data_IF_852788527993
#
_entry.id   IF_852788527993
#
_cell.length_a   1.000
_cell.length_b   1.000
_cell.length_c   1.000
_cell.angle_alpha   90.00
_cell.angle_beta   90.00
_cell.angle_gamma   90.00
#
_symmetry.space_group_name_H-M   'P 1'
#
loop_
_entity.id
_entity.type
_entity.pdbx_description
1 polymer ?
#
# COMPACT_ATOMS: atom_id res chain seq x y z
N UNK A 1 -19.34 -4.30 4.39
CA UNK A 1 -18.56 -4.06 3.81
C UNK A 1 -18.33 -2.30 3.92
N UNK A 2 -17.12 -2.14 4.21
CA UNK A 2 -16.91 -0.41 4.29
C UNK A 2 -16.57 0.11 2.90
N UNK A 3 -17.61 1.06 2.01
CA UNK A 3 -17.36 1.34 0.87
C UNK A 3 -16.19 1.89 0.23
N UNK A 4 -15.53 0.77 -0.39
CA UNK A 4 -14.68 0.57 -0.99
C UNK A 4 -15.11 2.04 -2.59
N UNK A 5 -14.37 3.04 -2.32
CA UNK A 5 -14.66 4.01 -4.04
C UNK A 5 -13.06 3.43 -4.80
N UNK A 6 -13.65 3.94 -6.26
CA UNK A 6 -13.03 4.08 -7.24
C UNK A 6 -11.53 5.01 -6.96
N UNK A 7 -10.40 4.40 -7.58
CA UNK A 7 -9.11 5.51 -7.37
C UNK A 7 -9.01 6.41 -8.54
N UNK A 8 -8.99 7.11 -8.47
CA UNK A 8 -9.26 8.28 -9.21
C UNK A 8 -7.93 8.05 -10.48
N UNK A 9 -8.48 7.96 -11.77
CA UNK A 9 -7.49 8.07 -13.21
C UNK A 9 -6.76 9.23 -13.11
N UNK A 10 -4.96 8.92 -13.73
CA UNK A 10 -4.45 10.11 -14.30
C UNK A 10 -4.42 11.04 -15.14
N UNK A 11 -5.66 11.09 -15.88
CA UNK A 11 -6.08 11.49 -16.86
C UNK A 11 -6.41 13.13 -16.69
N UNK A 12 -6.54 13.31 -15.85
CA UNK A 12 -6.00 15.33 -14.79
C UNK A 12 -4.60 15.68 -14.59
N UNK A 13 -3.40 14.68 -14.68
CA UNK A 13 -2.30 14.78 -14.87
C UNK A 13 -2.17 15.95 -16.55
N UNK A 14 -1.76 16.73 -16.55
CA UNK A 14 -1.75 17.94 -17.51
C UNK A 14 -0.67 18.67 -17.86
N UNK A 15 -0.26 18.72 -17.03
CA UNK A 15 1.47 19.75 -17.53
C UNK A 15 2.62 19.45 -16.82
N UNK A 16 2.89 18.72 -15.68
CA UNK A 16 4.32 18.99 -15.28
C UNK A 16 5.59 17.98 -15.47
N UNK A 17 4.70 16.87 -15.26
CA UNK A 17 5.43 15.51 -15.43
C UNK A 17 5.80 15.26 -16.70
N UNK A 18 4.90 15.84 -17.76
CA UNK A 18 5.53 15.91 -19.55
C UNK A 18 6.36 16.71 -20.17
N UNK A 19 6.75 17.56 -18.93
CA UNK A 19 8.06 18.48 -18.86
C UNK A 19 9.37 18.03 -19.37
N UNK A 20 9.91 17.64 -20.34
CA UNK A 20 11.27 17.12 -20.59
C UNK A 20 12.68 17.55 -19.73
N UNK A 21 12.44 18.69 -19.42
CA UNK A 21 13.71 19.75 -18.97
C UNK A 21 13.64 18.93 -17.42
N UNK A 22 12.46 18.68 -16.72
CA UNK A 22 12.59 18.08 -15.73
C UNK A 22 13.44 16.98 -14.63
N UNK A 23 13.76 16.36 -15.64
CA UNK A 23 13.90 14.61 -16.01
C UNK A 23 15.55 14.37 -16.32
N UNK A 24 16.06 16.17 -16.72
CA UNK A 24 17.39 16.21 -16.74
C UNK A 24 17.65 15.59 -18.43
N UNK A 25 17.69 14.37 -18.91
CA UNK A 25 18.18 13.29 -19.75
C UNK A 25 17.01 12.86 -20.54
N UNK A 26 16.85 12.54 -21.28
CA UNK A 26 15.83 11.83 -22.37
C UNK A 26 15.45 10.62 -21.89
N UNK A 27 16.34 9.77 -21.13
CA UNK A 27 16.11 8.17 -20.71
C UNK A 27 15.54 8.25 -19.63
N UNK A 28 15.67 9.38 -18.42
CA UNK A 28 14.65 9.33 -17.09
C UNK A 28 13.50 9.94 -17.56
N UNK A 29 13.39 10.83 -18.46
CA UNK A 29 12.03 11.51 -19.11
C UNK A 29 10.97 10.21 -19.78
N UNK A 30 11.75 9.42 -20.80
CA UNK A 30 10.83 7.78 -20.73
C UNK A 30 10.87 6.92 -20.00
N UNK A 31 11.86 6.74 -19.35
CA UNK A 31 11.58 6.34 -17.83
C UNK A 31 10.40 6.48 -17.29
N UNK A 32 10.07 7.84 -16.79
CA UNK A 32 9.00 8.84 -15.97
C UNK A 32 7.42 8.29 -16.58
N UNK A 33 7.43 8.36 -18.33
CA UNK A 33 6.44 8.09 -18.92
C UNK A 33 5.88 6.04 -18.60
N UNK A 34 6.96 5.69 -18.60
CA UNK A 34 6.72 4.00 -18.21
C UNK A 34 6.02 3.83 -16.99
N UNK A 35 6.70 4.45 -15.69
CA UNK A 35 6.05 4.81 -14.66
C UNK A 35 5.16 5.04 -14.38
N UNK A 36 4.69 6.58 -15.02
CA UNK A 36 3.22 6.86 -14.93
C UNK A 36 2.76 5.77 -15.97
N UNK A 37 2.49 5.44 -16.31
CA UNK A 37 2.36 4.36 -17.44
C UNK A 37 1.39 2.63 -16.76
N UNK A 38 2.90 2.36 -15.82
CA UNK A 38 2.69 1.55 -14.71
C UNK A 38 1.36 1.72 -13.81
N UNK A 39 1.31 2.80 -12.97
CA UNK A 39 0.40 3.50 -11.96
C UNK A 39 -0.84 3.75 -13.08
N UNK A 40 -1.11 4.23 -13.97
CA UNK A 40 -2.34 3.94 -14.21
C UNK A 40 -2.85 2.85 -14.65
N UNK A 41 -2.21 1.70 -15.33
CA UNK A 41 -2.55 0.40 -15.49
C UNK A 41 -3.00 0.00 -14.13
N UNK A 42 -2.11 -0.46 -12.91
CA UNK A 42 -2.46 -0.22 -11.52
C UNK A 42 -3.25 -0.15 -11.02
N UNK A 43 -4.17 1.15 -11.57
CA UNK A 43 -5.40 1.75 -10.98
C UNK A 43 -6.55 1.28 -11.79
N UNK A 44 -6.10 1.13 -12.94
CA UNK A 44 -7.82 0.70 -13.61
C UNK A 44 -7.78 -0.97 -13.01
N UNK A 45 -6.48 -1.65 -12.88
CA UNK A 45 -7.05 -2.80 -12.44
C UNK A 45 -7.41 -3.22 -10.85
N UNK A 46 -7.07 -1.89 -10.35
CA UNK A 46 -7.61 -1.90 -9.04
C UNK A 46 -9.14 -1.67 -8.65
N UNK A 47 -9.39 -0.93 -10.18
CA UNK A 47 -10.69 -0.42 -9.79
C UNK A 47 -11.81 -2.03 -10.73
N UNK A 48 -11.27 -2.12 -11.35
CA UNK A 48 -11.62 -3.17 -12.12
C UNK A 48 -12.00 -4.73 -10.70
N UNK A 49 -11.07 -4.95 -10.10
CA UNK A 49 -11.02 -5.73 -8.99
C UNK A 49 -11.94 -5.64 -7.87
N UNK A 50 -12.53 -4.47 -7.61
CA UNK A 50 -13.73 -3.88 -6.61
C UNK A 50 -14.30 -4.89 -6.57
N UNK A 51 -15.24 -5.39 -7.98
CA UNK A 51 -16.55 -5.89 -8.21
C UNK A 51 -16.39 -7.46 -7.34
N UNK A 52 -14.78 -8.00 -7.10
CA UNK A 52 -14.29 -9.30 -6.86
C UNK A 52 -14.07 -9.64 -5.40
N UNK A 53 -14.09 -8.24 -4.46
CA UNK A 53 -13.61 -8.47 -3.43
C UNK A 53 -14.92 -8.54 -1.93
N UNK A 54 -16.36 -9.07 -2.44
CA UNK A 54 -17.42 -9.23 -1.78
C UNK A 54 -16.89 -10.43 -1.04
N UNK A 55 -16.09 -11.49 -1.81
CA UNK A 55 -15.92 -12.79 -1.57
C UNK A 55 -14.28 -13.26 -1.86
N UNK A 56 -13.24 -12.55 -1.43
CA UNK A 56 -11.90 -12.44 -2.14
C UNK A 56 -11.40 -14.36 -2.02
N UNK A 57 -10.89 -14.42 -3.20
CA UNK A 57 -9.79 -15.54 -3.07
C UNK A 57 -8.73 -15.01 -2.23
N UNK A 58 -7.60 -15.88 -1.87
CA UNK A 58 -5.93 -15.52 -1.70
C UNK A 58 -5.52 -14.86 -2.45
N UNK A 59 -5.47 -15.41 -4.17
CA UNK A 59 -5.24 -14.53 -5.34
C UNK A 59 -5.69 -13.23 -5.54
N UNK A 60 -6.85 -12.85 -5.01
CA UNK A 60 -7.45 -11.45 -4.98
C UNK A 60 -6.96 -10.51 -4.44
N UNK A 61 -6.74 -10.96 -2.80
CA UNK A 61 -5.61 -10.17 -1.74
C UNK A 61 -4.32 -10.13 -2.30
N UNK A 62 -3.39 -10.87 -2.40
CA UNK A 62 -2.42 -10.78 -3.12
C UNK A 62 -2.35 -10.13 -4.62
N UNK A 63 -3.13 -9.69 -5.54
CA UNK A 63 -3.00 -9.18 -6.41
C UNK A 63 -3.29 -7.89 -6.51
N UNK A 64 -4.08 -7.50 -5.11
CA UNK A 64 -4.78 -5.67 -4.49
C UNK A 64 -3.28 -5.50 -3.78
N UNK A 65 -2.67 -5.88 -3.14
CA UNK A 65 -1.45 -5.68 -2.42
C UNK A 65 -0.20 -5.34 -3.16
N UNK A 66 0.07 -6.55 -4.51
CA UNK A 66 1.23 -6.14 -5.46
C UNK A 66 0.83 -4.84 -6.45
N UNK A 67 -0.84 -4.75 -6.89
CA UNK A 67 -1.16 -3.56 -7.59
C UNK A 67 -0.93 -2.24 -6.61
N UNK A 68 -0.84 -2.12 -5.62
CA UNK A 68 -0.59 -1.06 -4.83
C UNK A 68 0.76 -0.79 -4.17
N UNK A 69 1.66 -2.26 -4.39
CA UNK A 69 2.65 -1.77 -4.13
C UNK A 69 3.77 -1.34 -5.32
N UNK A 70 2.97 -2.14 -6.40
CA UNK A 70 3.81 -1.13 -7.86
C UNK A 70 3.40 0.39 -8.03
N UNK A 71 2.05 0.89 -7.63
CA UNK A 71 1.77 2.37 -7.84
C UNK A 71 2.70 3.06 -6.94
N UNK A 72 3.12 2.91 -5.42
CA UNK A 72 4.14 2.86 -4.58
C UNK A 72 5.42 3.11 -5.05
N UNK A 73 6.27 1.98 -5.91
CA UNK A 73 7.08 2.16 -6.06
C UNK A 73 7.62 2.63 -7.31
N UNK A 74 6.52 2.56 -8.12
CA UNK A 74 6.67 3.90 -9.79
C UNK A 74 6.65 5.12 -9.07
N UNK A 75 5.86 5.53 -8.08
CA UNK A 75 6.05 6.91 -7.28
C UNK A 75 7.41 7.24 -6.71
N UNK A 76 7.93 6.11 -6.14
CA UNK A 76 9.50 6.49 -5.38
C UNK A 76 10.24 6.81 -7.04
N UNK A 77 10.37 5.94 -7.60
CA UNK A 77 10.80 5.87 -8.90
C UNK A 77 10.83 7.23 -9.63
N UNK A 78 9.62 7.78 -9.59
CA UNK A 78 9.56 9.38 -10.51
C UNK A 78 10.23 10.39 -9.70
N UNK A 79 10.24 10.09 -7.92
CA UNK A 79 10.69 11.12 -7.35
C UNK A 79 12.06 10.89 -7.49
N UNK A 80 12.81 9.87 -7.73
CA UNK A 80 14.24 9.39 -7.63
C UNK A 80 14.73 9.60 -8.95
N UNK A 81 14.15 10.12 -10.16
CA UNK A 81 14.41 10.57 -11.49
C UNK A 81 14.36 11.87 -11.32
N UNK A 82 13.83 12.63 -11.24
CA UNK A 82 13.57 14.36 -10.46
C UNK A 82 15.16 14.67 -10.70
N UNK A 83 15.59 15.76 -11.59
CA UNK A 83 16.96 16.40 -11.87
C UNK A 83 16.79 16.75 -9.84
N UNK A 84 18.03 16.55 -9.58
CA UNK A 84 18.62 16.91 -8.25
C UNK A 84 18.26 18.44 -8.18
N UNK A 85 17.58 18.55 -6.68
CA UNK A 85 17.25 19.98 -6.12
C UNK A 85 15.25 20.30 -6.76
N UNK A 86 15.11 19.28 -7.61
CA UNK A 86 13.58 19.67 -7.60
C UNK A 86 12.59 18.28 -6.67
N UNK A 87 13.27 17.40 -6.73
CA UNK A 87 12.62 15.89 -5.56
C UNK A 87 13.02 16.21 -4.22
N UNK A 88 13.88 17.35 -3.64
CA UNK A 88 14.50 17.09 -2.61
C UNK A 88 13.49 18.25 -1.87
N UNK A 89 13.03 19.73 -2.31
CA UNK A 89 12.41 20.79 -1.75
C UNK A 89 10.55 20.39 -1.67
N UNK A 90 10.38 18.98 -1.83
CA UNK A 90 8.84 18.84 -1.81
C UNK A 90 8.53 18.03 -0.76
N UNK A 91 7.74 18.95 0.02
CA UNK A 91 7.04 18.23 1.10
C UNK A 91 5.29 18.45 0.56
N UNK A 92 4.67 16.34 0.94
CA UNK A 92 3.55 16.72 0.56
C UNK A 92 2.24 17.31 1.69
N UNK A 93 1.68 17.98 1.22
CA UNK A 93 0.55 17.94 2.58
C UNK A 93 0.29 17.46 3.56
N UNK A 94 0.33 16.35 3.71
CA UNK A 94 -0.22 15.00 4.43
C UNK A 94 0.92 14.04 4.61
N UNK A 95 2.18 13.98 4.42
CA UNK A 95 3.39 13.70 4.55
C UNK A 95 3.52 12.72 5.50
N UNK A 96 3.18 13.00 6.50
CA UNK A 96 2.95 11.30 7.64
C UNK A 96 2.31 10.79 7.57
N UNK A 97 1.07 11.29 6.96
CA UNK A 97 -0.08 10.58 6.94
C UNK A 97 0.63 9.41 4.97
N UNK A 98 1.17 9.88 4.66
CA UNK A 98 1.65 9.10 3.11
C UNK A 98 2.79 8.56 3.45
N UNK A 99 3.04 8.74 4.44
CA UNK A 99 4.74 7.56 5.22
C UNK A 99 4.00 5.99 6.18
N UNK A 100 3.05 7.29 6.87
CA UNK A 100 2.30 5.78 7.75
C UNK A 100 1.94 5.18 6.75
N UNK A 101 0.94 5.15 6.13
CA UNK A 101 0.39 4.47 4.85
C UNK A 101 1.48 3.38 4.13
N UNK A 102 2.34 4.46 3.45
CA UNK A 102 4.00 3.16 2.89
C UNK A 102 3.84 2.44 3.81
N UNK A 103 4.09 2.53 5.55
CA UNK A 103 4.66 1.68 6.67
C UNK A 103 4.14 0.41 6.44
N UNK A 104 2.20 0.68 6.53
CA UNK A 104 1.18 -0.54 6.61
C UNK A 104 1.12 -1.03 5.70
N UNK A 105 1.67 -0.60 4.04
CA UNK A 105 1.46 -1.76 2.82
C UNK A 105 3.22 -1.97 3.15
N UNK A 106 3.98 -1.84 3.04
CA UNK A 106 5.10 -2.37 3.07
C UNK A 106 5.33 -3.61 4.28
N UNK A 107 4.59 -3.37 5.46
CA UNK A 107 4.41 -4.36 6.91
C UNK A 107 3.47 -5.80 5.94
N UNK A 108 2.30 -5.12 5.30
CA UNK A 108 1.09 -6.38 5.04
C UNK A 108 2.45 -7.15 3.80
N UNK A 109 2.88 -6.71 2.29
CA UNK A 109 3.57 -7.26 1.90
C UNK A 109 4.23 -8.10 2.30
N UNK A 110 5.29 -7.71 3.16
CA UNK A 110 6.32 -8.18 3.73
C UNK A 110 5.88 -9.53 4.20
N UNK A 111 5.00 -9.39 4.99
CA UNK A 111 4.52 -10.14 6.19
C UNK A 111 3.53 -11.67 5.07
N UNK A 112 2.90 -11.34 3.80
CA UNK A 112 2.12 -12.08 3.09
C UNK A 112 2.97 -12.84 2.22
N UNK A 113 4.45 -11.70 1.79
CA UNK A 113 5.30 -12.56 1.08
C UNK A 113 6.27 -13.35 2.11
N UNK A 114 6.69 -13.02 3.11
CA UNK A 114 7.94 -13.62 3.71
C UNK A 114 7.53 -15.56 4.38
N UNK A 115 6.53 -16.01 3.97
CA UNK A 115 6.38 -17.55 4.30
C UNK A 115 7.12 -18.32 3.79
N UNK A 116 7.97 -18.78 4.78
CA UNK A 116 7.35 -19.93 6.01
C UNK A 116 8.58 -18.50 7.22
N UNK A 117 9.08 -18.00 6.67
CA UNK A 117 9.74 -16.87 7.23
C UNK A 117 9.06 -15.66 8.05
N UNK A 118 9.55 -15.29 9.16
CA UNK A 118 9.01 -13.79 9.77
C UNK A 118 9.82 -12.53 9.07
N UNK A 119 9.17 -11.75 9.25
CA UNK A 119 9.54 -10.29 9.27
C UNK A 119 9.95 -9.71 10.89
N UNK A 120 11.12 -8.71 10.30
CA UNK A 120 11.48 -7.83 11.59
C UNK A 120 11.64 -6.75 11.42
N UNK A 121 11.08 -6.41 10.24
CA UNK A 121 11.50 -4.83 9.26
C UNK A 121 10.21 -3.54 9.72
N UNK A 122 9.36 -4.06 10.73
CA UNK A 122 7.91 -3.85 10.53
C UNK A 122 7.29 -3.75 12.11
N UNK A 123 7.88 -3.08 13.65
CA UNK A 123 8.29 -3.53 14.61
C UNK A 123 6.83 -2.16 15.03
N UNK A 124 6.55 -1.02 14.37
CA UNK A 124 5.47 -0.11 14.37
C UNK A 124 3.99 -0.70 14.05
N UNK A 125 4.37 -1.91 13.18
CA UNK A 125 2.84 -2.24 12.61
C UNK A 125 2.82 -3.61 13.56
N UNK A 126 3.83 -4.01 14.16
CA UNK A 126 3.50 -5.18 15.34
C UNK A 126 4.10 -6.73 14.36
N UNK A 127 4.75 -6.35 13.94
CA UNK A 127 5.89 -7.39 12.81
C UNK A 127 7.38 -7.34 12.96
N UNK A 128 7.25 -7.75 14.18
CA UNK A 128 9.11 -7.49 14.73
C UNK A 128 9.99 -8.59 14.40
N UNK A 129 9.08 -10.23 13.89
CA UNK A 129 9.87 -10.98 13.66
C UNK A 129 8.98 -12.43 14.61
N UNK A 130 8.33 -11.85 15.76
CA UNK A 130 7.32 -12.83 16.15
C UNK A 130 6.01 -13.74 15.18
N UNK A 131 5.50 -13.08 14.49
CA UNK A 131 4.46 -13.66 13.41
C UNK A 131 5.21 -14.42 12.49
N UNK A 132 4.62 -15.07 12.26
CA UNK A 132 4.91 -16.17 11.03
C UNK A 132 3.69 -16.19 10.10
N UNK A 133 3.35 -15.88 9.02
CA UNK A 133 2.14 -16.07 8.47
C UNK A 133 2.36 -16.77 7.36
N UNK A 134 1.23 -17.85 7.74
CA UNK A 134 1.17 -19.08 7.28
C UNK A 134 -0.49 -19.27 5.88
N UNK A 135 -1.11 -18.14 6.50
CA UNK A 135 -2.00 -18.64 5.47
C UNK A 135 -3.16 -17.70 5.06
N UNK A 136 -3.86 -16.96 4.13
CA UNK A 136 -4.57 -16.24 3.72
C UNK A 136 -6.01 -16.40 3.44
N UNK A 137 -6.54 -16.46 3.60
CA UNK A 137 -8.55 -16.49 3.99
C UNK A 137 -9.31 -15.46 4.23
N UNK A 138 -10.47 -15.66 3.11
CA UNK A 138 -11.79 -14.56 3.10
C UNK A 138 -12.27 -14.49 4.66
N UNK A 139 -13.11 -13.37 5.46
CA UNK A 139 -13.87 -13.61 6.33
C UNK A 139 -15.18 -14.34 6.42
N UNK A 140 -14.95 -15.19 5.23
CA UNK A 140 -16.77 -15.54 4.83
C UNK A 140 -16.47 -17.45 5.43
N UNK A 141 -15.04 -17.30 5.49
CA UNK A 141 -14.81 -18.92 6.18
C UNK A 141 -15.62 -19.26 7.70
N UNK A 142 -16.77 -20.35 7.75
CA UNK A 142 -17.49 -20.63 9.04
C UNK A 142 -16.83 -20.96 9.81
N UNK A 143 -15.12 -21.25 9.89
CA UNK A 143 -14.35 -21.89 10.89
C UNK A 143 -13.21 -20.80 11.53
N UNK A 144 -13.42 -19.40 10.91
CA UNK A 144 -12.93 -18.23 11.08
C UNK A 144 -13.90 -17.63 12.59
N UNK A 145 -14.75 -18.12 11.98
CA UNK A 145 -16.00 -17.72 13.06
C UNK A 145 -16.07 -18.44 14.47
N UNK A 146 -16.06 -19.40 14.27
CA UNK A 146 -16.24 -20.84 15.12
C UNK A 146 -15.20 -21.23 16.71
N UNK A 147 -14.17 -20.96 16.40
CA UNK A 147 -12.82 -21.66 16.66
C UNK A 147 -11.93 -20.90 17.57
N UNK A 148 -11.77 -19.43 17.47
CA UNK A 148 -10.83 -18.28 17.63
C UNK A 148 -11.36 -17.72 18.91
N UNK A 149 -10.99 -18.24 19.91
CA UNK A 149 -11.05 -17.47 21.55
C UNK A 149 -10.89 -15.63 21.29
N UNK A 150 -11.46 -14.83 21.58
CA UNK A 150 -10.73 -13.18 21.88
C UNK A 150 -9.65 -12.75 21.92
N UNK A 151 -8.59 -13.87 22.71
CA UNK A 151 -7.38 -13.27 22.52
C UNK A 151 -6.37 -13.39 21.03
N UNK A 152 -7.18 -14.63 20.43
CA UNK A 152 -6.50 -14.72 18.75
C UNK A 152 -6.53 -13.83 18.04
N UNK A 153 -7.36 -12.93 17.98
CA UNK A 153 -7.99 -11.86 17.21
C UNK A 153 -7.23 -10.80 17.31
N UNK A 154 -6.20 -10.59 16.16
CA UNK A 154 -6.44 -9.19 16.02
C UNK A 154 -6.85 -8.51 14.80
N UNK A 155 -6.50 -7.25 14.92
CA UNK A 155 -6.49 -6.38 13.61
C UNK A 155 -5.55 -4.86 13.26
N UNK A 156 -5.30 -5.40 11.79
CA UNK A 156 -4.04 -4.51 11.14
C UNK A 156 -4.53 -3.31 10.35
N UNK A 157 -4.15 -2.25 11.02
CA UNK A 157 -4.70 -0.88 9.73
C UNK A 157 -3.51 0.18 9.80
N UNK A 158 -3.62 0.96 9.57
CA UNK A 158 -2.32 2.27 9.13
C UNK A 158 -2.13 2.37 10.26
N UNK A 159 -2.75 2.52 11.36
CA UNK A 159 -2.26 2.76 12.81
C UNK A 159 -1.76 1.72 13.97
N UNK A 160 -1.09 0.36 12.92
CA UNK A 160 -0.56 -0.11 13.39
C UNK A 160 -1.54 -1.54 13.88
N UNK A 161 -1.30 -2.81 15.08
CA UNK A 161 -1.73 -3.53 15.23
C UNK A 161 -2.64 -3.55 16.28
N UNK A 162 -4.06 -4.23 16.36
CA UNK A 162 -4.59 -3.89 17.91
C UNK A 162 -5.26 -5.46 18.25
N UNK A 163 -5.14 -5.68 19.23
CA UNK A 163 -5.09 -7.42 19.87
C UNK A 163 -6.89 -7.30 20.41
N UNK A 164 -7.28 -8.78 20.43
CA UNK A 164 -8.43 -8.17 20.72
C UNK A 164 -9.98 -7.69 20.30
N UNK A 165 -9.61 -7.66 18.90
CA UNK A 165 -10.08 -7.29 17.86
C UNK A 165 -11.36 -7.81 17.20
N UNK A 166 -11.79 -8.85 17.85
CA UNK A 166 -13.47 -9.34 17.52
C UNK A 166 -14.36 -8.38 17.29
N UNK A 167 -14.87 -8.12 15.81
CA UNK A 167 -15.80 -7.80 15.26
C UNK A 167 -15.90 -6.12 14.06
N UNK A 168 -14.13 -6.19 14.65
CA UNK A 168 -13.70 -5.20 13.80
C UNK A 168 -14.17 -5.26 12.25
N UNK A 169 -14.97 -4.43 11.43
CA UNK A 169 -14.97 -4.84 9.63
C UNK A 169 -13.65 -5.01 9.05
N UNK A 170 -13.49 -6.28 9.26
CA UNK A 170 -12.70 -7.18 8.17
C UNK A 170 -13.19 -7.20 6.77
N UNK A 171 -11.89 -7.79 5.92
CA UNK A 171 -12.52 -8.38 4.36
C UNK A 171 -11.65 -9.56 4.16
N UNK A 172 -10.71 -9.63 4.96
CA UNK A 172 -10.19 -11.11 4.92
C UNK A 172 -8.95 -11.21 6.37
N UNK A 173 -8.55 -12.09 6.28
CA UNK A 173 -7.38 -12.63 7.60
C UNK A 173 -6.33 -13.38 7.15
N UNK A 174 -5.00 -12.79 7.83
CA UNK A 174 -4.05 -13.38 7.47
C UNK A 174 -4.14 -14.23 8.91
N UNK A 175 -3.77 -15.61 8.49
CA UNK A 175 -3.29 -16.33 9.54
C UNK A 175 -1.80 -16.94 9.99
N UNK A 176 -1.14 -16.72 11.00
CA UNK A 176 0.17 -16.73 11.44
C UNK A 176 -0.23 -17.17 12.60
N UNK A 177 1.11 -17.56 13.09
CA UNK A 177 1.73 -18.14 14.90
C UNK A 177 2.27 -17.21 15.14
N UNK A 178 2.64 -17.13 16.52
CA UNK A 178 3.28 -16.64 16.83
C UNK A 178 4.48 -17.30 18.46
N UNK A 179 5.65 -17.17 18.70
CA UNK A 179 6.36 -17.84 19.52
C UNK A 179 6.02 -16.58 20.74
N UNK A 180 5.93 -15.76 20.59
CA UNK A 180 5.82 -15.21 22.48
C UNK A 180 4.34 -15.40 22.42
N UNK A 181 3.52 -15.31 22.22
CA UNK A 181 1.75 -15.26 22.81
C UNK A 181 1.70 -17.23 23.22
N UNK A 182 1.86 -17.99 22.18
CA UNK A 182 1.72 -19.67 22.64
C UNK A 182 2.85 -20.23 22.35
N UNK A 183 3.89 -20.17 21.83
CA UNK A 183 5.00 -20.89 21.47
C UNK A 183 4.23 -21.63 19.80
N UNK A 184 3.46 -20.65 19.30
CA UNK A 184 3.58 -21.31 18.09
C UNK A 184 2.12 -22.42 18.27
N UNK A 185 1.70 -22.75 19.03
CA UNK A 185 0.67 -23.75 19.16
C UNK A 185 -0.49 -23.38 18.14
N UNK A 186 -0.97 -21.96 18.40
CA UNK A 186 -2.53 -22.00 17.54
C UNK A 186 -2.24 -21.22 16.52
N UNK A 187 -3.29 -20.73 15.87
CA UNK A 187 -3.44 -20.09 14.61
C UNK A 187 -3.90 -18.61 15.52
N UNK A 188 -3.35 -17.11 15.17
CA UNK A 188 -3.71 -16.20 15.24
C UNK A 188 -4.29 -15.12 13.83
N UNK A 189 -5.41 -14.98 13.61
CA UNK A 189 -6.20 -14.42 13.29
C UNK A 189 -6.32 -12.72 13.18
N UNK A 190 -5.27 -12.18 12.49
CA UNK A 190 -4.73 -10.94 11.73
C UNK A 190 -6.07 -10.61 10.51
N UNK A 191 -6.91 -9.70 11.30
CA UNK A 191 -8.03 -9.19 9.93
C UNK A 191 -7.47 -7.77 9.50
N UNK A 192 -7.75 -7.95 8.51
CA UNK A 192 -7.37 -6.57 7.52
C UNK A 192 -8.80 -6.27 6.59
N UNK A 193 -8.95 -5.18 6.41
CA UNK A 193 -9.54 -4.29 5.59
C UNK A 193 -9.19 -4.00 3.91
N UNK A 194 -10.32 -4.13 3.14
CA UNK A 194 -9.51 -3.37 1.89
C UNK A 194 -9.43 -2.39 1.26
N UNK A 195 -11.08 -1.32 2.31
CA UNK A 195 -10.63 -0.13 2.58
C UNK A 195 -9.87 0.36 2.80
N UNK A 196 -8.99 0.34 4.03
CA UNK A 196 -7.78 0.77 4.29
C UNK A 196 -6.59 0.87 3.16
N UNK A 197 -6.29 -0.72 2.39
CA UNK A 197 -5.44 -0.84 1.45
C UNK A 197 -5.93 -0.14 0.08
N UNK A 198 -7.38 0.41 -0.12
CA UNK A 198 -7.93 1.47 -1.27
C UNK A 198 -7.39 2.85 -0.69
N UNK A 199 -7.62 2.97 0.39
CA UNK A 199 -7.36 4.42 1.19
C UNK A 199 -5.34 4.85 1.03
N UNK A 200 -4.92 3.82 1.51
CA UNK A 200 -3.35 3.62 0.81
C UNK A 200 -3.31 4.25 -0.57
N UNK A 201 -3.70 3.00 -1.06
CA UNK A 201 -3.17 3.79 -2.94
C UNK A 201 -4.20 5.47 -3.37
N UNK A 202 -5.23 5.88 -2.98
CA UNK A 202 -5.91 6.98 -3.48
C UNK A 202 -4.73 7.55 -2.60
N UNK A 203 -3.86 7.87 -1.40
CA UNK A 203 -3.20 8.54 -0.34
C UNK A 203 -1.81 8.65 -1.56
N UNK A 204 -1.75 7.22 -2.34
CA UNK A 204 -0.65 7.60 -3.22
C UNK A 204 -0.50 8.06 -4.76
N UNK A 205 -1.90 8.28 -4.50
CA UNK A 205 -2.20 8.95 -5.97
C UNK A 205 -2.03 10.33 -6.14
N UNK A 206 -2.96 11.10 -4.94
CA UNK A 206 -3.45 12.29 -4.42
C UNK A 206 -1.68 12.97 -4.14
N UNK A 207 -0.69 12.62 -3.81
CA UNK A 207 0.41 12.73 -3.85
C UNK A 207 1.30 12.94 -4.79
N UNK A 208 1.34 12.06 -6.06
CA UNK A 208 1.61 12.18 -7.39
C UNK A 208 0.75 13.52 -8.14
N UNK A 209 -0.70 13.47 -8.09
CA UNK A 209 -1.10 14.91 -7.99
C UNK A 209 -0.62 16.48 -7.16
N UNK A 210 -0.51 16.10 -6.55
CA UNK A 210 0.42 17.19 -5.35
C UNK A 210 1.85 17.73 -6.28
N UNK A 211 2.36 16.42 -6.46
CA UNK A 211 3.78 16.73 -7.78
C UNK A 211 3.81 17.32 -8.57
N UNK A 212 2.39 16.62 -9.60
CA UNK A 212 2.37 17.54 -10.59
C UNK A 212 1.89 19.17 -10.60
N UNK A 213 1.37 19.06 -9.25
CA UNK A 213 0.77 20.83 -9.30
C UNK A 213 2.05 21.60 -9.12
N UNK A 214 3.03 20.96 -7.69
CA UNK A 214 3.74 21.56 -7.49
C UNK A 214 4.89 22.34 -8.04
N UNK A 215 5.35 21.30 -9.40
CA UNK A 215 6.15 21.08 -10.66
C UNK A 215 6.01 22.08 -11.64
N UNK A 216 4.52 22.45 -11.22
CA UNK A 216 4.13 23.64 -12.45
C UNK A 216 4.27 24.71 -12.52
N UNK A 217 4.88 25.36 -11.65
CA UNK A 217 5.41 27.09 -11.72
C UNK A 217 6.48 26.89 -11.42
N UNK A 218 7.16 25.72 -12.12
CA UNK A 218 8.93 25.66 -12.03
C UNK A 218 9.70 26.17 -13.30
N UNK A 219 10.22 26.92 -13.71
CA UNK A 219 10.50 27.95 -14.48
C UNK A 219 11.89 27.17 -14.86
N UNK A 220 12.58 26.63 -16.35
CA UNK A 220 13.52 25.82 -16.75
C UNK A 220 15.09 27.18 -16.13
N UNK A 221 14.64 28.40 -16.15
CA UNK A 221 15.78 29.53 -15.76
C UNK A 221 15.83 29.75 -14.59
N UNK A 222 15.08 28.82 -13.35
CA UNK A 222 15.08 29.25 -12.25
C UNK A 222 16.16 28.32 -11.39
N UNK A 223 16.96 27.06 -11.96
CA UNK A 223 17.81 26.28 -11.63
C UNK A 223 18.64 26.35 -12.12
N UNK A 224 19.25 27.49 -12.31
CA UNK A 224 20.95 27.89 -12.45
C UNK A 224 21.51 27.89 -11.81
N UNK A 225 21.89 27.34 -10.01
CA UNK A 225 22.96 27.20 -9.51
C UNK A 225 23.32 26.00 -8.72
#
# INVERSE_FOLDING_TARGET
>A
MNRIREIKNLNKLKYSLHKQWIWGNKENFYLSQDYLQKINFSIQDLNKEIQYLSKPTMKDVIYVIVLIDWINESIEKIQQLLKKGLGNNYIYQDLDLVLKAKGYLRAIRSFVVAHPLSTNRHKKYGLDGDFICVDIRSKTSPFVKMDAYKNQWFYLSVDGMKSNAIGQPIDFVLYGYSQSIDQNKFYKYIGVSFSDLYGVAELLVDSLYELDKNLKNLKKEVIKK
#
